data_IF_640729541965
#
_entry.id   IF_640729541965
#
_cell.length_a   1.000
_cell.length_b   1.000
_cell.length_c   1.000
_cell.angle_alpha   90.00
_cell.angle_beta   90.00
_cell.angle_gamma   90.00
#
_symmetry.space_group_name_H-M   'P 1'
#
loop_
_entity.id
_entity.type
_entity.pdbx_description
1 polymer ?
#
# COMPACT_ATOMS: atom_id res chain seq x y z
N UNK A 1 -19.16 0.49 15.48
CA UNK A 1 -19.53 0.13 13.76
C UNK A 1 -19.39 1.54 12.76
N UNK A 2 -18.70 1.76 11.95
CA UNK A 2 -18.50 2.93 11.66
C UNK A 2 -18.81 3.81 11.32
N UNK A 3 -20.31 3.56 11.63
CA UNK A 3 -21.80 4.05 11.06
C UNK A 3 -21.91 4.78 12.39
N UNK A 4 -21.06 5.24 13.42
CA UNK A 4 -21.73 6.35 14.46
C UNK A 4 -20.89 7.64 14.30
N UNK A 5 -21.55 8.87 15.02
CA UNK A 5 -21.05 9.98 14.75
C UNK A 5 -19.82 10.22 15.17
N UNK A 6 -18.89 9.87 15.78
CA UNK A 6 -17.73 9.56 16.29
C UNK A 6 -16.78 9.05 15.25
N UNK A 7 -16.89 8.38 14.42
CA UNK A 7 -16.36 8.17 13.29
C UNK A 7 -16.60 8.87 12.21
N UNK A 8 -17.54 9.54 11.97
CA UNK A 8 -17.96 10.55 11.01
C UNK A 8 -16.98 11.65 11.16
N UNK A 9 -16.73 11.80 12.58
CA UNK A 9 -15.41 12.87 13.12
C UNK A 9 -14.65 13.08 12.42
N UNK A 10 -13.60 11.65 13.07
CA UNK A 10 -12.83 11.12 12.27
C UNK A 10 -12.32 11.19 10.81
N UNK A 11 -13.14 10.65 10.20
CA UNK A 11 -13.27 10.61 9.19
C UNK A 11 -13.39 12.07 8.23
N UNK A 12 -13.85 12.92 8.64
CA UNK A 12 -13.99 14.53 8.25
C UNK A 12 -12.62 14.93 8.48
N UNK A 13 -12.49 14.82 9.54
CA UNK A 13 -10.52 15.85 10.13
C UNK A 13 -9.70 15.43 9.60
N UNK A 14 -9.50 13.66 9.54
CA UNK A 14 -8.25 12.76 9.55
C UNK A 14 -7.97 12.02 7.67
N UNK A 15 -9.07 11.73 7.39
CA UNK A 15 -8.87 11.32 5.88
C UNK A 15 -8.96 12.03 4.86
N UNK A 16 -8.45 12.00 4.10
CA UNK A 16 -9.08 12.97 2.71
C UNK A 16 -8.60 11.75 1.63
N UNK A 17 -10.24 11.61 0.83
CA UNK A 17 -10.33 10.13 -0.47
C UNK A 17 -9.82 10.91 -1.52
N UNK A 18 -8.75 10.74 -2.30
CA UNK A 18 -8.00 11.15 -3.76
C UNK A 18 -8.53 9.94 -4.57
N UNK A 19 -9.40 10.66 -6.07
CA UNK A 19 -9.81 9.33 -6.85
C UNK A 19 -8.16 9.69 -7.85
N UNK A 20 -7.07 9.06 -7.84
CA UNK A 20 -6.21 9.15 -8.95
C UNK A 20 -5.40 7.75 -9.01
N UNK A 21 -4.45 8.07 -9.67
CA UNK A 21 -3.34 7.14 -9.76
C UNK A 21 -2.46 7.40 -8.99
N UNK A 22 -1.97 6.16 -7.85
CA UNK A 22 -0.80 6.94 -7.12
C UNK A 22 0.56 7.20 -7.43
N UNK A 23 0.83 6.15 -8.43
CA UNK A 23 2.02 6.98 -8.96
C UNK A 23 1.87 8.36 -9.67
N UNK A 24 1.30 8.45 -10.41
CA UNK A 24 1.12 10.04 -11.34
C UNK A 24 0.97 11.08 -10.45
N UNK A 25 -0.18 11.01 -9.37
CA UNK A 25 -0.35 11.50 -8.05
C UNK A 25 1.36 11.75 -7.23
N UNK A 26 1.62 11.07 -6.92
CA UNK A 26 3.06 10.93 -5.90
C UNK A 26 3.94 12.05 -6.61
N UNK A 27 4.30 11.72 -7.98
CA UNK A 27 4.86 12.41 -9.06
C UNK A 27 4.59 13.73 -9.27
N UNK A 28 3.76 14.30 -8.99
CA UNK A 28 2.84 15.65 -9.01
C UNK A 28 2.87 16.69 -7.90
N UNK A 29 3.32 15.74 -7.09
CA UNK A 29 3.26 16.19 -5.05
C UNK A 29 3.81 17.30 -4.95
N UNK A 30 3.43 18.65 -4.32
CA UNK A 30 4.59 19.47 -4.00
C UNK A 30 5.35 18.86 -2.83
N UNK A 31 6.12 19.60 -2.44
CA UNK A 31 7.49 19.18 -1.37
C UNK A 31 6.89 19.39 -0.39
N UNK A 32 6.73 20.19 -0.33
CA UNK A 32 6.01 20.69 1.54
C UNK A 32 4.74 20.19 1.79
N UNK A 33 4.22 19.08 0.57
CA UNK A 33 2.89 18.20 0.89
C UNK A 33 3.13 16.62 1.08
N UNK A 34 4.60 16.49 1.13
CA UNK A 34 5.00 15.16 1.10
C UNK A 34 4.47 14.60 2.25
N UNK A 35 4.02 13.28 2.53
CA UNK A 35 3.50 12.47 3.43
C UNK A 35 5.39 12.10 4.01
N UNK A 36 5.08 11.93 5.16
CA UNK A 36 6.39 11.70 6.23
C UNK A 36 6.57 10.08 6.03
N UNK A 37 5.04 9.52 5.78
CA UNK A 37 4.93 7.92 5.79
C UNK A 37 4.41 7.49 4.36
N UNK A 38 4.32 6.87 3.19
CA UNK A 38 3.68 6.18 2.92
C UNK A 38 3.45 4.62 2.96
N UNK A 39 2.01 3.95 3.20
CA UNK A 39 1.86 2.93 3.57
C UNK A 39 1.36 2.09 1.87
N UNK A 40 1.55 1.22 1.79
CA UNK A 40 1.52 0.36 0.33
C UNK A 40 1.12 -0.82 0.56
N UNK A 41 -0.40 -1.55 0.48
CA UNK A 41 -1.28 -2.31 0.17
C UNK A 41 -1.52 -2.95 -0.87
N UNK A 42 -0.94 -3.74 -2.06
CA UNK A 42 -0.71 -4.23 -2.88
C UNK A 42 -1.93 -5.33 -2.91
N UNK A 43 -3.54 -5.43 -4.04
CA UNK A 43 -3.76 -6.58 -4.30
C UNK A 43 -2.63 -7.41 -4.79
N UNK A 44 -2.16 -8.45 -4.01
CA UNK A 44 -1.82 -9.92 -4.37
C UNK A 44 -2.00 -10.98 -5.14
N UNK A 45 -1.36 -11.11 -6.41
CA UNK A 45 -2.18 -12.38 -6.98
C UNK A 45 -2.99 -13.23 -6.78
N UNK A 46 -3.93 -13.80 -6.91
CA UNK A 46 -4.50 -14.96 -6.18
C UNK A 46 -3.78 -16.05 -6.16
N UNK A 47 -3.64 -16.91 -4.47
CA UNK A 47 -2.92 -18.03 -4.04
C UNK A 47 -4.05 -19.36 -5.38
N UNK A 48 -2.70 -20.42 -5.34
CA UNK A 48 -3.21 -21.55 -6.05
C UNK A 48 -4.60 -22.73 -5.12
N UNK A 49 -4.37 -21.99 -3.98
CA UNK A 49 -5.32 -23.03 -3.29
C UNK A 49 -7.27 -22.96 -3.29
N UNK A 50 -7.49 -23.91 -3.65
CA UNK A 50 -9.10 -24.23 -3.21
C UNK A 50 -9.80 -24.03 -2.76
N UNK A 51 -9.61 -22.89 -1.71
CA UNK A 51 -10.96 -22.15 -1.41
C UNK A 51 -10.91 -21.20 -1.68
N UNK A 52 -12.38 -20.82 -2.08
CA UNK A 52 -12.96 -19.40 -3.07
C UNK A 52 -13.10 -18.88 -2.09
N UNK A 53 -12.50 -17.19 -1.87
CA UNK A 53 -12.33 -16.11 -1.44
C UNK A 53 -13.80 -15.88 -1.55
N UNK A 54 -14.36 -14.87 -0.15
CA UNK A 54 -15.78 -15.20 -0.52
C UNK A 54 -15.97 -13.93 -1.58
N UNK A 55 -17.09 -14.54 -1.68
CA UNK A 55 -17.45 -13.91 -3.40
C UNK A 55 -17.24 -12.11 -3.74
N UNK A 56 -17.71 -11.65 -3.08
CA UNK A 56 -17.58 -9.92 -2.85
C UNK A 56 -15.83 -9.64 -3.23
N UNK A 57 -14.76 -10.27 -2.78
CA UNK A 57 -13.30 -10.30 -2.84
C UNK A 57 -13.09 -10.62 -4.39
N UNK A 58 -13.81 -11.79 -4.98
CA UNK A 58 -13.52 -12.47 -6.21
C UNK A 58 -13.86 -11.45 -7.58
N UNK A 59 -15.15 -10.31 -7.07
CA UNK A 59 -15.70 -9.39 -8.12
C UNK A 59 -14.51 -8.25 -7.63
N UNK A 60 -13.91 -8.08 -6.61
CA UNK A 60 -13.18 -6.91 -6.89
C UNK A 60 -12.14 -7.08 -7.41
N UNK A 61 -11.53 -8.74 -7.33
CA UNK A 61 -10.65 -8.71 -7.92
C UNK A 61 -10.33 -9.13 -9.84
N UNK A 62 -11.56 -8.83 -10.57
CA UNK A 62 -12.27 -9.38 -11.59
C UNK A 62 -12.14 -7.67 -12.27
N UNK A 63 -12.65 -6.82 -11.37
CA UNK A 63 -12.55 -5.67 -11.60
C UNK A 63 -11.49 -4.99 -11.88
N UNK A 64 -10.24 -4.95 -11.43
CA UNK A 64 -8.91 -4.65 -11.11
C UNK A 64 -8.21 -5.13 -12.60
N UNK A 65 -7.26 -4.35 -13.13
CA UNK A 65 -7.04 -4.69 -14.30
C UNK A 65 -5.50 -5.29 -14.14
N UNK A 66 -4.85 -6.24 -14.65
CA UNK A 66 -3.92 -7.53 -14.38
C UNK A 66 -2.42 -6.06 -14.11
N UNK A 67 -2.54 -4.80 -14.22
CA UNK A 67 -1.14 -4.39 -14.88
C UNK A 67 -0.74 -3.34 -13.82
N UNK A 68 -0.06 -4.02 -12.55
CA UNK A 68 -0.01 -3.39 -11.61
C UNK A 68 1.45 -3.76 -11.08
N UNK A 69 2.62 -2.31 -11.40
CA UNK A 69 3.80 -2.37 -11.49
C UNK A 69 3.83 -2.18 -10.36
N UNK A 70 3.99 -2.97 -9.15
CA UNK A 70 4.04 -2.77 -7.90
C UNK A 70 5.90 -1.99 -7.91
N UNK A 71 6.69 -2.41 -8.49
CA UNK A 71 8.66 -1.95 -8.40
C UNK A 71 8.02 -0.94 -8.69
N UNK A 72 7.71 -0.27 -10.10
CA UNK A 72 7.26 1.26 -9.78
C UNK A 72 6.71 1.84 -8.70
N UNK A 73 6.03 1.22 -8.57
CA UNK A 73 4.65 1.71 -7.65
C UNK A 73 5.89 2.36 -6.16
N UNK A 74 6.71 1.13 -5.72
CA UNK A 74 7.41 1.26 -4.53
C UNK A 74 8.79 2.32 -4.82
N UNK A 75 9.30 2.74 -6.16
CA UNK A 75 10.22 3.42 -6.03
C UNK A 75 9.63 5.21 -6.22
N UNK A 76 8.51 4.84 -7.14
CA UNK A 76 7.89 6.50 -6.77
C UNK A 76 7.84 6.68 -5.28
N UNK A 77 7.13 5.94 -4.56
CA UNK A 77 7.04 6.10 -2.85
C UNK A 77 8.24 6.55 -2.49
N UNK A 78 9.29 5.76 -2.28
CA UNK A 78 10.99 6.34 -2.03
C UNK A 78 11.09 7.24 -1.96
N UNK A 79 10.66 7.58 -3.57
CA UNK A 79 11.15 9.34 -3.78
C UNK A 79 10.31 10.49 -3.11
N UNK A 80 9.16 9.98 -2.97
CA UNK A 80 8.30 10.92 -2.31
C UNK A 80 8.29 11.05 -0.64
N UNK A 81 8.47 9.48 0.03
CA UNK A 81 8.14 9.78 1.10
C UNK A 81 9.07 11.08 1.91
N UNK A 82 8.90 11.39 3.01
CA UNK A 82 9.72 12.23 3.96
C UNK A 82 10.93 11.08 4.71
N UNK A 83 10.20 10.29 5.29
CA UNK A 83 10.80 9.24 6.41
C UNK A 83 10.97 7.94 5.64
N UNK A 84 9.88 7.42 5.63
CA UNK A 84 10.15 5.83 5.41
C UNK A 84 8.54 5.29 4.27
N UNK A 85 8.63 4.40 3.47
CA UNK A 85 7.60 3.55 2.91
C UNK A 85 6.99 2.38 3.44
N UNK A 86 6.42 1.92 3.52
CA UNK A 86 6.03 0.40 4.28
C UNK A 86 5.04 -0.49 4.03
N UNK A 87 5.15 -1.08 2.91
CA UNK A 87 4.59 -2.51 2.09
C UNK A 87 4.09 -3.62 2.77
N UNK A 88 2.61 -3.65 3.05
CA UNK A 88 2.24 -4.80 3.36
C UNK A 88 2.24 -6.24 2.23
N UNK A 89 2.55 -7.25 2.99
CA UNK A 89 2.99 -8.28 2.52
C UNK A 89 2.14 -9.59 2.96
N UNK A 90 1.86 -10.68 1.90
CA UNK A 90 1.43 -11.69 2.46
C UNK A 90 2.50 -12.64 3.02
N UNK A 91 2.56 -13.21 3.87
CA UNK A 91 3.73 -14.39 3.96
C UNK A 91 4.36 -15.23 2.63
N UNK A 92 3.92 -15.20 1.93
CA UNK A 92 4.39 -15.82 0.84
C UNK A 92 4.59 -14.85 -0.62
N UNK A 93 4.27 -13.70 -0.43
CA UNK A 93 4.47 -12.79 -1.53
C UNK A 93 6.22 -12.75 -1.85
N UNK A 94 6.53 -12.79 -2.96
CA UNK A 94 8.09 -12.48 -3.35
C UNK A 94 7.81 -11.03 -3.07
N UNK A 95 9.83 -10.46 -2.73
CA UNK A 95 9.65 -9.13 -2.97
C UNK A 95 9.43 -8.57 -4.07
N UNK A 96 9.31 -7.26 -3.78
CA UNK A 96 8.46 -6.20 -4.83
C UNK A 96 9.74 -5.48 -5.07
N UNK A 97 9.91 -6.30 -6.99
CA UNK A 97 10.86 -5.84 -7.59
C UNK A 97 12.56 -6.60 -6.96
N UNK A 98 13.25 -5.54 -7.58
CA UNK A 98 14.72 -6.12 -6.42
C UNK A 98 15.45 -5.15 -5.34
N UNK A 99 14.31 -4.76 -4.86
CA UNK A 99 14.20 -3.72 -4.09
C UNK A 99 14.27 -4.08 -2.29
N UNK A 100 15.51 -4.36 -1.42
CA UNK A 100 15.66 -5.00 -0.43
C UNK A 100 15.08 -4.07 0.53
N UNK A 101 14.36 -4.51 1.04
CA UNK A 101 14.23 -3.57 2.67
C UNK A 101 14.67 -3.78 4.01
N UNK A 102 14.65 -2.43 4.24
CA UNK A 102 15.97 -1.98 5.97
C UNK A 102 15.89 -3.06 7.01
N UNK A 103 14.14 -2.80 7.11
CA UNK A 103 13.89 -4.05 7.80
C UNK A 103 12.35 -4.93 7.68
N UNK A 104 11.91 -5.79 8.23
CA UNK A 104 10.47 -6.38 8.00
C UNK A 104 10.20 -6.84 9.66
N UNK A 105 8.76 -6.33 9.51
CA UNK A 105 7.67 -6.42 10.61
C UNK A 105 6.91 -7.50 10.29
N UNK A 106 6.97 -8.52 11.24
CA UNK A 106 6.27 -10.01 11.32
C UNK A 106 5.10 -10.12 11.93
N UNK A 107 3.59 -10.66 11.30
CA UNK A 107 2.94 -10.77 12.21
C UNK A 107 2.24 -12.71 11.96
N UNK A 108 1.20 -13.06 12.23
CA UNK A 108 0.53 -14.59 12.11
C UNK A 108 0.62 -14.86 10.50
N UNK A 109 0.49 -14.35 9.24
CA UNK A 109 -0.20 -13.98 8.24
C UNK A 109 0.55 -13.24 7.21
N UNK A 110 1.04 -12.07 7.72
CA UNK A 110 1.17 -10.82 7.10
C UNK A 110 2.40 -10.30 7.65
N UNK A 111 3.64 -9.97 6.91
CA UNK A 111 4.20 -9.01 7.09
C UNK A 111 4.45 -7.45 6.64
N UNK A 112 5.41 -6.55 6.60
CA UNK A 112 5.50 -5.44 6.57
C UNK A 112 6.89 -5.31 6.50
N UNK A 113 7.45 -4.96 4.89
CA UNK A 113 8.84 -4.34 4.70
C UNK A 113 8.66 -2.65 5.18
N UNK A 114 10.30 -2.62 5.34
CA UNK A 114 9.92 -1.29 6.15
C UNK A 114 11.54 -0.44 5.19
N UNK A 115 11.43 0.49 4.67
CA UNK A 115 12.16 1.15 3.62
C UNK A 115 12.17 2.61 3.98
N UNK A 116 13.22 2.84 4.61
CA UNK A 116 14.24 3.96 5.09
C UNK A 116 14.08 5.22 4.09
N UNK A 117 14.24 6.58 3.71
CA UNK A 117 14.32 7.27 2.91
C UNK A 117 15.76 7.90 2.83
N UNK A 118 15.68 8.32 4.36
CA UNK A 118 16.83 9.39 4.72
C UNK A 118 17.73 7.87 5.46
N UNK A 119 18.53 7.41 4.99
CA UNK A 119 19.73 6.80 5.21
C UNK A 119 21.22 7.79 5.66
N UNK A 120 21.15 8.30 6.72
CA UNK A 120 22.26 8.66 7.35
C UNK A 120 22.87 7.57 7.95
#
# INVERSE_FOLDING_TARGET
>A
GLANADSAIILKNFMNLVNADSVLYMEHMDRETRPDVIYIDPMYPERKKSALVKKDMQILQRLLDKDHDAERLLKTALECAGNRVVVKRPIHAEPVGNIEADTSISSKKTWFDVYLVNRQ
#
